data_IF_661162228260
#
_entry.id   IF_661162228260
#
_cell.length_a   1.000
_cell.length_b   1.000
_cell.length_c   1.000
_cell.angle_alpha   90.00
_cell.angle_beta   90.00
_cell.angle_gamma   90.00
#
_symmetry.space_group_name_H-M   'P 1'
#
loop_
_entity.id
_entity.type
_entity.pdbx_description
1 polymer ?
#
# COMPACT_ATOMS: atom_id res chain seq x y z
N UNK A 1 12.38 7.44 -4.70
CA UNK A 1 11.76 7.28 -3.33
C UNK A 1 10.59 7.83 -3.17
N UNK A 2 10.88 9.82 -3.90
CA UNK A 2 9.26 10.76 -3.33
C UNK A 2 8.56 10.32 -4.24
N UNK A 3 8.27 9.63 -5.26
CA UNK A 3 7.30 9.41 -6.11
C UNK A 3 6.21 8.28 -5.18
N UNK A 4 6.80 7.79 -4.03
CA UNK A 4 5.74 7.21 -3.07
C UNK A 4 5.74 7.61 -2.07
N UNK A 5 7.22 7.64 -0.95
CA UNK A 5 7.32 8.42 0.37
C UNK A 5 7.52 9.70 0.19
N UNK A 6 6.80 10.74 0.85
CA UNK A 6 7.27 11.94 1.13
C UNK A 6 8.31 12.68 1.62
N UNK A 7 9.86 13.17 1.64
CA UNK A 7 11.24 13.18 1.24
C UNK A 7 11.01 13.29 2.98
N UNK A 8 10.47 14.90 3.16
CA UNK A 8 10.52 15.06 4.91
C UNK A 8 8.95 15.03 5.47
N UNK A 9 8.76 14.73 7.01
CA UNK A 9 7.68 14.74 7.17
C UNK A 9 7.37 15.75 8.28
N UNK A 10 7.19 17.18 7.81
CA UNK A 10 7.45 18.07 8.41
C UNK A 10 5.88 18.47 9.06
N UNK A 11 5.07 17.56 8.34
CA UNK A 11 3.38 18.27 9.17
C UNK A 11 3.00 17.11 9.41
N UNK A 12 2.35 16.94 10.30
CA UNK A 12 1.10 15.69 10.65
C UNK A 12 0.52 15.09 9.16
N UNK A 13 0.22 15.76 8.44
CA UNK A 13 -0.73 15.52 7.14
C UNK A 13 0.74 14.63 6.58
N UNK A 14 1.41 15.43 5.91
CA UNK A 14 2.91 14.11 5.57
C UNK A 14 3.37 13.08 6.32
N UNK A 15 3.30 13.12 7.28
CA UNK A 15 3.60 12.07 8.50
C UNK A 15 2.31 10.76 8.53
N UNK A 16 0.60 11.24 8.63
CA UNK A 16 0.02 10.42 8.36
C UNK A 16 0.06 9.75 6.68
N UNK A 17 0.46 10.78 5.79
CA UNK A 17 0.04 10.48 4.14
C UNK A 17 1.57 9.35 4.23
N UNK A 18 2.92 9.38 4.63
CA UNK A 18 3.67 8.36 4.35
C UNK A 18 3.33 6.76 4.93
N UNK A 19 2.59 7.16 6.76
CA UNK A 19 2.12 5.81 7.23
C UNK A 19 1.22 5.08 6.14
N UNK A 20 0.66 5.75 5.65
CA UNK A 20 -0.87 5.05 5.19
C UNK A 20 -0.13 4.38 3.43
N UNK A 21 0.92 5.12 3.12
CA UNK A 21 1.66 4.20 1.88
C UNK A 21 2.54 3.20 2.41
N UNK A 22 3.37 3.71 3.48
CA UNK A 22 4.23 2.46 3.72
C UNK A 22 2.82 1.30 4.33
N UNK A 23 2.00 1.41 4.90
CA UNK A 23 1.08 0.37 5.37
C UNK A 23 0.51 -0.63 4.05
N UNK A 24 0.16 0.31 3.25
CA UNK A 24 -0.06 -0.40 1.69
C UNK A 24 0.94 -1.34 0.82
N UNK A 25 2.35 -0.50 1.44
CA UNK A 25 3.46 -1.14 0.41
C UNK A 25 3.42 -2.23 1.11
N UNK A 26 3.87 -2.40 2.78
CA UNK A 26 3.92 -3.78 4.13
C UNK A 26 3.25 -4.63 3.31
N UNK A 27 1.50 -4.42 3.57
CA UNK A 27 0.60 -5.66 2.97
C UNK A 27 0.73 -6.06 1.60
N UNK A 28 1.22 -5.30 0.69
CA UNK A 28 1.57 -5.75 -0.36
C UNK A 28 2.82 -6.63 -0.93
N UNK A 29 3.44 -6.73 0.06
CA UNK A 29 4.72 -7.15 -0.28
C UNK A 29 4.37 -8.12 0.84
N UNK A 30 4.05 -8.13 1.96
CA UNK A 30 3.52 -9.78 2.90
C UNK A 30 2.90 -10.96 1.93
N UNK A 31 1.63 -10.14 1.15
CA UNK A 31 0.86 -10.82 0.20
C UNK A 31 1.50 -11.68 -0.72
N UNK A 32 2.42 -10.55 -1.75
CA UNK A 32 3.40 -11.31 -2.70
C UNK A 32 4.24 -12.59 -1.97
N UNK A 33 4.98 -12.02 -1.38
CA UNK A 33 6.50 -13.11 -0.66
C UNK A 33 5.58 -14.58 -0.50
N UNK A 34 4.32 -14.29 0.31
CA UNK A 34 3.95 -15.65 0.85
C UNK A 34 2.82 -16.13 0.07
N UNK A 35 2.93 -15.58 -1.57
CA UNK A 35 1.59 -16.47 -2.69
C UNK A 35 0.42 -16.17 -1.73
N UNK A 36 0.03 -15.01 -0.91
CA UNK A 36 -1.87 -15.16 -0.75
C UNK A 36 -2.40 -15.06 -1.60
N UNK A 37 -1.89 -14.24 -3.04
CA UNK A 37 -2.47 -14.17 -4.04
C UNK A 37 -1.83 -13.93 -5.57
N UNK A 38 -2.91 -14.49 -5.98
CA UNK A 38 -2.28 -14.64 -7.62
C UNK A 38 -0.99 -13.28 -7.94
N UNK A 39 0.06 -13.97 -9.41
CA UNK A 39 0.55 -13.09 -9.59
C UNK A 39 0.08 -11.62 -9.95
N UNK A 40 -1.16 -11.34 -10.83
CA UNK A 40 -1.99 -10.69 -11.45
C UNK A 40 -2.87 -9.87 -10.33
N UNK A 41 -3.17 -10.25 -9.68
CA UNK A 41 -3.36 -9.37 -8.45
C UNK A 41 -2.41 -7.93 -8.25
N UNK A 42 -1.26 -8.26 -8.48
CA UNK A 42 -0.09 -6.85 -8.32
C UNK A 42 0.33 -6.76 -9.40
N UNK A 43 0.60 -5.08 -9.17
CA UNK A 43 1.27 -4.70 -10.20
C UNK A 43 2.65 -4.05 -9.74
N UNK A 44 3.79 -3.61 -10.91
CA UNK A 44 4.65 -3.63 -10.59
C UNK A 44 4.76 -2.37 -10.60
N UNK A 45 5.89 -1.57 -9.27
CA UNK A 45 6.08 -0.47 -9.38
C UNK A 45 7.69 -0.15 -9.30
N UNK A 46 8.43 0.48 -9.39
CA UNK A 46 9.65 0.80 -9.28
C UNK A 46 9.67 2.73 -8.35
N UNK A 47 10.97 2.19 -7.41
CA UNK A 47 11.44 3.10 -6.45
C UNK A 47 12.98 2.81 -6.13
N UNK A 48 13.56 3.72 -7.21
CA UNK A 48 14.27 3.94 -7.25
C UNK A 48 15.38 2.60 -7.72
N UNK A 49 15.98 1.65 -7.04
CA UNK A 49 16.64 0.21 -7.15
C UNK A 49 15.52 -1.06 -6.85
N UNK A 50 14.19 -0.46 -6.10
CA UNK A 50 13.67 -1.73 -5.89
C UNK A 50 12.19 -1.64 -6.34
N UNK A 51 12.31 -2.72 -7.13
CA UNK A 51 11.18 -3.48 -7.29
C UNK A 51 10.07 -3.92 -6.07
N UNK A 52 8.57 -3.42 -6.27
CA UNK A 52 7.63 -3.47 -5.44
C UNK A 52 6.42 -3.93 -6.17
N UNK A 53 5.93 -4.77 -5.24
CA UNK A 53 4.55 -5.92 -5.58
C UNK A 53 3.55 -4.96 -5.09
N UNK A 54 2.43 -4.25 -5.75
CA UNK A 54 1.42 -3.22 -5.14
C UNK A 54 0.48 -4.25 -5.36
N UNK A 55 -0.97 -4.24 -4.47
CA UNK A 55 -1.71 -5.11 -4.65
C UNK A 55 -2.61 -4.05 -5.52
N UNK A 56 -3.51 -4.41 -6.51
CA UNK A 56 -4.18 -3.77 -7.75
C UNK A 56 -6.17 -3.76 -6.73
N UNK A 57 -6.49 -2.59 -7.41
CA UNK A 57 -8.12 -2.86 -6.59
C UNK A 57 -9.12 -2.93 -7.69
N UNK A 58 -8.43 -3.01 -8.84
CA UNK A 58 -9.45 -3.92 -9.88
C UNK A 58 -8.45 -5.18 -10.35
N UNK A 59 -8.06 -6.05 -9.59
CA UNK A 59 -8.01 -7.03 -10.16
C UNK A 59 -9.30 -7.85 -9.95
N UNK A 60 -9.74 -8.93 -10.87
CA UNK A 60 -9.76 -9.95 -11.62
C UNK A 60 -9.98 -11.28 -9.72
N UNK A 61 -9.09 -10.87 -8.92
CA UNK A 61 -8.99 -11.47 -7.35
C UNK A 61 -9.74 -10.89 -6.59
N UNK A 62 -11.04 -11.32 -6.15
CA UNK A 62 -12.05 -10.89 -4.79
C UNK A 62 -11.49 -10.99 -4.02
N UNK A 63 -10.70 -11.43 -3.44
CA UNK A 63 -9.80 -11.76 -1.96
C UNK A 63 -8.77 -10.29 -1.96
N UNK A 64 -8.05 -9.82 -3.25
CA UNK A 64 -7.24 -8.83 -2.97
C UNK A 64 -8.14 -7.11 -3.16
N UNK A 65 -9.42 -7.30 -3.90
CA UNK A 65 -9.87 -6.61 -3.82
C UNK A 65 -10.60 -6.05 -2.01
N UNK A 66 -10.49 -7.24 -1.73
CA UNK A 66 -11.08 -7.40 0.10
C UNK A 66 -10.09 -6.30 0.82
N UNK A 67 -9.04 -7.07 0.36
CA UNK A 67 -7.84 -6.47 1.56
C UNK A 67 -7.37 -5.19 1.22
N UNK A 68 -7.71 -4.70 0.17
CA UNK A 68 -7.56 -3.57 -0.67
C UNK A 68 -8.72 -2.09 0.42
N UNK A 69 -9.83 -2.91 0.20
CA UNK A 69 -10.85 -2.43 0.99
C UNK A 69 -10.61 -2.06 2.16
N UNK A 70 -10.01 -3.13 3.39
CA UNK A 70 -9.56 -2.75 4.62
C UNK A 70 -8.73 -1.83 4.57
N UNK A 71 -7.70 -2.06 3.98
CA UNK A 71 -6.86 -1.21 4.05
C UNK A 71 -7.31 0.54 3.47
N UNK A 72 -8.24 0.70 3.43
CA UNK A 72 -8.94 2.39 2.69
C UNK A 72 -9.42 2.11 4.11
N UNK A 73 -10.17 1.05 4.92
CA UNK A 73 -10.68 1.70 6.08
C UNK A 73 -9.48 2.14 7.23
N UNK A 74 -8.19 1.28 7.19
CA UNK A 74 -7.26 1.74 8.06
C UNK A 74 -6.82 3.33 8.14
N UNK A 75 -6.93 3.35 6.81
CA UNK A 75 -6.45 4.86 6.26
C UNK A 75 -7.66 6.33 6.95
N UNK A 76 -9.13 5.89 6.77
CA UNK A 76 -10.24 6.64 7.26
C UNK A 76 -9.72 6.84 8.68
N UNK A 77 -8.99 5.45 9.49
CA UNK A 77 -9.14 5.38 10.56
C UNK A 77 -7.73 6.14 11.40
N UNK A 78 -6.90 6.40 10.40
CA UNK A 78 -5.46 7.48 10.91
C UNK A 78 -5.64 8.61 10.47
N UNK A 79 -6.53 9.14 9.54
CA UNK A 79 -6.89 10.50 9.97
C UNK A 79 -7.99 10.61 10.78
N UNK A 80 -8.45 10.03 10.91
CA UNK A 80 -9.89 10.22 12.14
C UNK A 80 -8.76 10.34 13.72
N UNK A 81 -7.38 9.98 14.06
CA UNK A 81 -6.63 9.74 15.09
C UNK A 81 -6.93 8.43 16.07
N UNK A 82 -7.75 7.26 15.46
CA UNK A 82 -8.30 6.47 16.57
C UNK A 82 -6.77 5.70 16.66
#
# INVERSE_FOLDING_TARGET
>A
WESIFPNEQLTEQKSALFVKKLLAVAISNITYLRAIFPEHAFGDKCLEDLNLKILRDESSCPGACQVIKWVKGCFDALEKKY
#
